data_IF_080341537490
#
_entry.id   IF_080341537490
#
_cell.length_a   1.000
_cell.length_b   1.000
_cell.length_c   1.000
_cell.angle_alpha   90.00
_cell.angle_beta   90.00
_cell.angle_gamma   90.00
#
_symmetry.space_group_name_H-M   'P 1'
#
loop_
_entity.id
_entity.type
_entity.pdbx_description
1 polymer ?
#
# COMPACT_ATOMS: atom_id res chain seq x y z
N UNK A 1 -38.80 29.75 32.36
CA UNK A 1 -37.78 28.78 32.34
C UNK A 1 -37.48 27.69 31.44
N UNK A 2 -36.65 28.37 31.10
CA UNK A 2 -35.96 27.17 30.00
C UNK A 2 -34.92 26.48 30.50
N UNK A 3 -34.89 25.02 30.31
CA UNK A 3 -33.81 24.17 30.74
C UNK A 3 -32.58 24.12 30.36
N UNK A 4 -31.69 24.17 31.69
CA UNK A 4 -30.27 24.02 30.90
C UNK A 4 -30.04 22.86 31.52
N UNK A 5 -29.63 22.00 30.47
CA UNK A 5 -29.03 20.87 30.51
C UNK A 5 -28.56 19.75 29.06
N UNK A 6 -27.95 20.64 28.61
CA UNK A 6 -26.87 20.17 27.18
C UNK A 6 -25.62 20.90 27.53
N UNK A 7 -24.98 20.78 28.12
CA UNK A 7 -23.59 21.14 28.55
C UNK A 7 -22.76 19.81 28.25
N UNK A 8 -22.60 19.72 26.72
CA UNK A 8 -21.36 18.19 26.58
C UNK A 8 -19.91 19.11 27.14
N UNK A 9 -20.05 18.20 28.46
CA UNK A 9 -18.31 18.57 28.62
C UNK A 9 -17.74 17.65 28.07
N UNK A 10 -16.83 18.79 27.20
CA UNK A 10 -15.91 18.45 26.67
C UNK A 10 -14.60 17.93 27.70
N UNK A 11 -14.15 16.92 27.64
CA UNK A 11 -12.88 16.35 28.35
C UNK A 11 -11.73 16.68 27.98
N UNK A 12 -11.05 17.84 29.07
CA UNK A 12 -9.79 18.07 29.02
C UNK A 12 -9.12 17.46 27.83
N UNK A 13 -9.00 18.95 27.09
CA UNK A 13 -7.63 18.30 25.81
C UNK A 13 -6.33 18.05 26.33
N UNK A 14 -5.75 16.79 26.47
CA UNK A 14 -4.50 16.70 26.85
C UNK A 14 -3.45 17.50 25.89
N UNK A 15 -2.96 18.15 26.41
CA UNK A 15 -1.94 19.70 25.73
C UNK A 15 -1.12 19.04 25.26
N UNK A 16 -0.73 17.85 25.04
CA UNK A 16 0.27 17.30 24.08
C UNK A 16 -0.48 16.22 23.02
N UNK A 17 -1.43 15.99 22.61
CA UNK A 17 -2.23 14.53 21.94
C UNK A 17 -2.63 15.49 20.80
N UNK A 18 -2.87 14.49 19.75
CA UNK A 18 -3.04 14.83 18.08
C UNK A 18 -4.35 14.85 18.53
N UNK A 19 -5.76 15.78 17.62
CA UNK A 19 -7.20 16.03 17.85
C UNK A 19 -7.86 14.69 17.40
N UNK A 20 -8.37 14.24 18.00
CA UNK A 20 -9.42 13.28 17.77
C UNK A 20 -10.43 13.54 16.88
N UNK A 21 -10.44 13.73 15.74
CA UNK A 21 -11.56 14.23 14.51
C UNK A 21 -12.01 13.29 13.29
N UNK A 22 -11.79 11.99 13.24
CA UNK A 22 -11.52 10.67 12.19
C UNK A 22 -12.50 10.11 12.73
N UNK A 23 -13.93 9.80 12.12
CA UNK A 23 -14.71 9.33 12.37
C UNK A 23 -14.68 8.48 12.07
N UNK A 24 -15.61 7.09 12.03
CA UNK A 24 -15.58 5.47 12.33
C UNK A 24 -15.86 5.72 10.32
N UNK A 25 -16.57 6.07 9.80
CA UNK A 25 -17.15 6.44 8.22
C UNK A 25 -15.86 7.07 7.62
N UNK A 26 -15.21 8.36 8.44
CA UNK A 26 -14.30 8.65 7.31
C UNK A 26 -12.61 7.64 7.67
N UNK A 27 -13.13 6.98 8.63
CA UNK A 27 -11.97 5.64 8.87
C UNK A 27 -11.92 4.58 7.59
N UNK A 28 -12.97 4.04 7.20
CA UNK A 28 -13.88 3.22 6.40
C UNK A 28 -13.27 3.63 5.01
N UNK A 29 -13.79 4.78 5.02
CA UNK A 29 -13.54 5.02 3.56
C UNK A 29 -11.67 5.78 2.99
N UNK A 30 -11.21 6.31 4.73
CA UNK A 30 -9.68 6.01 4.32
C UNK A 30 -8.98 4.73 4.14
N UNK A 31 -9.65 3.76 4.93
CA UNK A 31 -8.63 2.20 4.67
C UNK A 31 -9.15 1.65 3.42
N UNK A 32 -10.74 2.04 2.75
CA UNK A 32 -10.98 1.72 1.49
C UNK A 32 -10.32 2.44 0.09
N UNK A 33 -10.07 3.39 0.16
CA UNK A 33 -9.38 4.22 -0.73
C UNK A 33 -7.61 3.95 -1.13
N UNK A 34 -6.97 3.39 0.48
CA UNK A 34 -5.73 2.77 0.72
C UNK A 34 -5.54 1.98 -0.08
N UNK A 35 -6.79 0.94 0.05
CA UNK A 35 -6.25 -0.73 -1.03
C UNK A 35 -6.92 -0.48 -1.91
N UNK A 36 -8.24 0.19 -2.08
CA UNK A 36 -8.57 0.34 -4.28
C UNK A 36 -7.82 0.86 -4.84
N UNK A 37 -6.81 2.01 -4.08
CA UNK A 37 -5.48 2.15 -4.95
C UNK A 37 -5.13 2.03 -5.82
N UNK A 38 -4.29 2.13 -6.39
CA UNK A 38 -3.61 2.25 -7.85
C UNK A 38 -3.13 0.89 -7.78
N UNK A 39 -2.81 0.11 -7.56
CA UNK A 39 -2.65 -1.34 -7.58
C UNK A 39 -3.53 -2.18 -8.46
N UNK A 40 -4.13 -2.12 -8.81
CA UNK A 40 -5.30 -2.84 -9.46
C UNK A 40 -5.50 -2.68 -10.68
N UNK A 41 -4.93 -1.04 -11.30
CA UNK A 41 -4.86 -0.79 -11.74
C UNK A 41 -3.82 -1.16 -12.89
N UNK A 42 -1.95 -1.00 -11.90
CA UNK A 42 -0.90 -1.05 -12.64
C UNK A 42 -0.67 -2.59 -12.54
N UNK A 43 -1.45 -3.29 -11.62
CA UNK A 43 -0.94 -4.99 -12.20
C UNK A 43 -1.89 -5.81 -12.00
N UNK A 44 -2.71 -5.64 -12.63
CA UNK A 44 -4.34 -6.53 -12.82
C UNK A 44 -3.65 -7.30 -14.09
N UNK A 45 -2.81 -6.94 -15.49
CA UNK A 45 -2.27 -7.56 -16.06
C UNK A 45 -1.43 -8.40 -15.86
N UNK A 46 -0.22 -8.22 -14.91
CA UNK A 46 0.43 -9.35 -14.27
C UNK A 46 0.47 -10.27 -13.80
N UNK A 47 -1.32 -10.16 -12.92
CA UNK A 47 -1.88 -11.14 -12.11
C UNK A 47 -2.50 -12.07 -13.35
N UNK A 48 -3.16 -11.15 -14.81
CA UNK A 48 -3.80 -12.38 -15.59
C UNK A 48 -2.66 -12.95 -16.36
N UNK A 49 -1.55 -12.42 -16.63
CA UNK A 49 0.02 -13.08 -17.56
C UNK A 49 0.49 -14.53 -16.81
N UNK A 50 0.36 -14.25 -15.11
CA UNK A 50 0.93 -15.52 -14.59
C UNK A 50 0.01 -16.56 -14.20
N UNK A 51 -1.37 -16.10 -14.29
CA UNK A 51 -2.76 -17.25 -13.76
C UNK A 51 -3.38 -17.46 -15.48
N UNK A 52 -3.46 -16.60 -16.37
CA UNK A 52 -4.37 -16.99 -17.36
C UNK A 52 -5.80 -16.33 -16.84
N UNK A 53 -7.12 -17.04 -17.34
CA UNK A 53 -8.81 -16.43 -17.10
C UNK A 53 -8.81 -16.50 -15.77
N UNK A 54 -8.64 -17.81 -15.15
CA UNK A 54 -9.07 -17.89 -13.91
C UNK A 54 -8.21 -16.75 -13.22
N UNK A 55 -7.13 -15.71 -13.17
CA UNK A 55 -6.51 -14.96 -12.35
C UNK A 55 -7.76 -14.16 -11.60
N UNK A 56 -8.65 -13.96 -11.36
CA UNK A 56 -9.83 -13.80 -10.37
C UNK A 56 -9.19 -14.77 -8.74
N UNK A 57 -9.03 -15.96 -9.03
CA UNK A 57 -8.63 -16.68 -7.48
C UNK A 57 -7.49 -16.57 -6.95
N UNK A 58 -6.67 -15.50 -7.58
CA UNK A 58 -5.00 -15.01 -6.84
C UNK A 58 -5.95 -13.61 -6.25
N UNK A 59 -6.87 -12.88 -6.89
CA UNK A 59 -7.32 -11.57 -6.31
C UNK A 59 -7.95 -12.57 -4.56
N UNK A 60 -8.90 -13.15 -4.92
CA UNK A 60 -9.53 -14.14 -4.20
C UNK A 60 -8.68 -14.51 -2.60
N UNK A 61 -7.41 -15.57 -3.17
CA UNK A 61 -6.93 -15.67 -1.92
C UNK A 61 -5.77 -14.87 -1.32
N UNK A 62 -5.41 -13.75 -2.09
CA UNK A 62 -4.23 -12.61 -1.90
C UNK A 62 -5.44 -11.79 -1.05
N UNK A 63 -6.78 -11.49 -1.12
CA UNK A 63 -7.10 -10.68 -0.38
C UNK A 63 -7.92 -11.43 0.84
N UNK A 64 -7.88 -12.99 0.83
CA UNK A 64 -7.91 -13.56 2.23
C UNK A 64 -6.79 -13.56 3.21
N UNK A 65 -5.59 -13.43 2.69
CA UNK A 65 -4.13 -13.56 3.31
C UNK A 65 -3.91 -11.98 4.40
N UNK A 66 -4.37 -10.98 3.29
CA UNK A 66 -4.40 -9.94 3.48
C UNK A 66 -5.29 -9.17 4.23
N UNK A 67 -6.94 -10.30 4.48
CA UNK A 67 -7.66 -9.45 5.79
C UNK A 67 -7.64 -10.20 6.80
N UNK A 68 -6.98 -11.27 6.81
CA UNK A 68 -6.50 -12.17 7.96
C UNK A 68 -5.58 -11.44 8.63
N UNK A 69 -4.54 -10.83 7.94
CA UNK A 69 -3.00 -9.84 8.56
C UNK A 69 -3.58 -8.90 8.86
N UNK A 70 -4.69 -7.71 8.15
CA UNK A 70 -5.64 -7.05 8.70
C UNK A 70 -6.37 -6.86 9.76
N UNK A 71 -6.71 -7.92 10.13
CA UNK A 71 -7.32 -8.45 11.39
C UNK A 71 -6.23 -8.67 12.53
N UNK A 72 -5.18 -8.46 12.27
CA UNK A 72 -4.29 -8.81 13.55
C UNK A 72 -3.68 -7.57 13.55
N UNK A 73 -3.79 -6.35 12.77
CA UNK A 73 -3.64 -4.97 12.71
C UNK A 73 -4.60 -4.87 13.52
N UNK A 74 -5.72 -4.43 13.25
CA UNK A 74 -6.67 -4.37 14.14
C UNK A 74 -7.03 -4.92 15.47
N UNK A 75 -6.38 -5.90 15.76
CA UNK A 75 -6.21 -6.33 17.74
C UNK A 75 -5.16 -5.62 17.97
N UNK A 76 -4.08 -5.22 17.43
CA UNK A 76 -3.00 -4.17 17.57
C UNK A 76 -3.03 -3.31 17.88
N UNK A 77 -3.97 -2.56 16.91
CA UNK A 77 -4.38 -1.25 17.26
C UNK A 77 -5.16 -0.61 18.22
N UNK A 78 -6.53 -1.83 18.46
CA UNK A 78 -7.00 -1.75 19.66
C UNK A 78 -6.35 -1.90 20.73
N UNK A 79 -5.44 -2.68 20.99
CA UNK A 79 -4.60 -2.79 22.14
C UNK A 79 -3.46 -1.49 22.53
N UNK A 80 -3.00 -1.00 21.16
CA UNK A 80 -2.07 -0.08 21.51
C UNK A 80 -2.26 0.92 20.39
N UNK A 81 -3.41 2.16 20.92
CA UNK A 81 -3.93 3.05 19.90
C UNK A 81 -2.97 4.10 19.64
N UNK A 82 -1.64 3.73 19.23
CA UNK A 82 -0.57 4.88 19.15
C UNK A 82 -0.33 5.27 17.33
N UNK A 83 0.23 6.03 16.81
CA UNK A 83 0.06 5.90 15.27
C UNK A 83 1.87 5.69 14.93
N UNK A 84 2.21 4.67 15.53
CA UNK A 84 3.62 3.94 14.93
C UNK A 84 3.47 2.96 14.59
N UNK A 85 2.29 1.87 14.07
CA UNK A 85 2.05 1.06 13.14
C UNK A 85 3.03 -0.43 13.48
N UNK A 86 3.33 -1.16 12.36
CA UNK A 86 4.49 -2.50 12.50
C UNK A 86 5.54 -2.42 13.39
N UNK A 87 6.44 -1.39 13.53
CA UNK A 87 7.10 -1.00 14.24
C UNK A 87 7.00 -0.67 15.89
N UNK A 88 6.35 -0.16 16.16
CA UNK A 88 5.69 -0.45 17.77
C UNK A 88 5.14 -1.85 18.08
N UNK A 89 4.56 -2.19 17.16
CA UNK A 89 3.97 -3.47 17.73
C UNK A 89 5.17 -4.90 18.05
N UNK A 90 6.14 -5.06 16.68
CA UNK A 90 7.46 -5.65 16.85
C UNK A 90 7.91 -5.04 18.25
N UNK A 91 8.52 -4.01 18.26
CA UNK A 91 9.36 -3.20 19.46
C UNK A 91 8.44 -4.23 20.83
N UNK A 92 6.87 -3.68 21.33
CA UNK A 92 6.62 -4.63 22.05
C UNK A 92 6.37 -5.97 22.43
N UNK A 93 6.73 -6.86 21.82
CA UNK A 93 6.18 -7.99 21.35
C UNK A 93 7.98 -8.54 21.86
N UNK A 94 8.49 -8.17 21.42
CA UNK A 94 10.45 -8.05 20.91
C UNK A 94 11.05 -7.53 22.25
N UNK A 95 10.86 -6.24 22.51
CA UNK A 95 12.13 -5.51 22.88
C UNK A 95 13.03 -5.82 22.69
N UNK A 96 13.42 -5.49 21.00
CA UNK A 96 14.66 -5.94 20.58
C UNK A 96 14.88 -4.55 19.40
N UNK A 97 15.61 -3.66 20.04
CA UNK A 97 15.51 -1.90 19.04
C UNK A 97 16.51 -2.60 17.25
N UNK A 98 17.37 -3.55 17.46
CA UNK A 98 18.00 -4.10 16.17
C UNK A 98 16.76 -4.48 15.39
N UNK A 99 15.58 -5.25 15.95
CA UNK A 99 14.59 -6.03 15.43
C UNK A 99 13.05 -4.41 14.77
N UNK A 100 13.30 -3.75 15.73
CA UNK A 100 12.39 -2.45 15.56
C UNK A 100 12.76 -1.62 14.15
N UNK A 101 14.42 -1.49 14.35
CA UNK A 101 15.01 -0.65 13.20
C UNK A 101 14.72 -1.55 11.84
N UNK A 102 15.11 -2.57 12.13
CA UNK A 102 14.98 -3.91 10.87
C UNK A 102 13.65 -3.12 10.20
N UNK A 103 12.51 -3.28 10.81
CA UNK A 103 10.77 -3.05 10.94
C UNK A 103 10.91 -2.25 10.18
N UNK A 104 11.70 -1.01 10.66
CA UNK A 104 11.05 0.50 10.05
C UNK A 104 11.81 1.13 8.53
N UNK A 105 13.07 0.35 8.88
CA UNK A 105 13.87 0.60 7.55
C UNK A 105 13.22 -0.21 6.75
N UNK A 106 12.74 -1.56 6.30
CA UNK A 106 12.40 -2.69 5.46
C UNK A 106 10.66 -2.02 4.90
N UNK A 107 9.98 -0.70 6.37
CA UNK A 107 8.87 -0.25 5.62
C UNK A 107 9.26 0.82 4.87
N UNK A 108 10.17 1.85 5.27
CA UNK A 108 10.43 2.91 4.16
C UNK A 108 10.57 2.21 2.86
N UNK A 109 11.48 1.20 2.86
CA UNK A 109 11.85 0.70 1.54
C UNK A 109 11.19 0.68 0.61
N UNK A 110 10.21 -0.89 1.16
CA UNK A 110 8.79 -0.77 0.60
C UNK A 110 7.91 -0.01 -0.22
N UNK A 111 7.92 1.28 1.03
CA UNK A 111 7.00 2.48 0.65
C UNK A 111 8.07 3.49 -0.76
N UNK A 112 9.23 3.27 -0.64
CA UNK A 112 9.98 3.64 -2.05
C UNK A 112 9.93 2.27 -2.99
N UNK A 113 9.99 1.89 -2.64
CA UNK A 113 9.78 0.37 -3.86
C UNK A 113 8.75 0.85 -4.38
N UNK A 114 7.43 0.42 -3.93
CA UNK A 114 6.09 1.44 -4.22
C UNK A 114 5.64 2.31 -5.40
N UNK A 115 6.49 3.49 -4.20
CA UNK A 115 6.38 4.86 -5.26
C UNK A 115 7.13 4.64 -6.56
N UNK A 116 7.77 3.76 -7.17
CA UNK A 116 8.85 3.07 -7.95
C UNK A 116 8.08 2.67 -9.02
N UNK A 117 7.13 2.10 -8.41
CA UNK A 117 6.14 1.15 -9.28
C UNK A 117 5.59 1.57 -9.80
N UNK A 118 4.43 2.46 -8.90
CA UNK A 118 3.64 3.44 -9.34
C UNK A 118 3.60 4.58 -10.28
N UNK A 119 4.62 5.03 -9.97
CA UNK A 119 5.60 5.78 -10.97
C UNK A 119 5.25 5.62 -12.51
N UNK A 120 5.96 4.42 -12.40
CA UNK A 120 6.27 3.40 -13.73
C UNK A 120 4.92 3.25 -14.01
N UNK A 121 3.82 2.76 -13.72
CA UNK A 121 2.13 2.89 -14.07
C UNK A 121 1.72 3.71 -14.40
N UNK A 122 1.86 5.30 -13.44
CA UNK A 122 1.36 6.03 -14.01
C UNK A 122 2.10 6.66 -15.38
N UNK A 123 2.74 6.94 -15.58
CA UNK A 123 3.77 6.38 -17.43
C UNK A 123 3.20 5.63 -18.11
N UNK A 124 2.79 4.96 -17.51
CA UNK A 124 1.92 3.95 -18.84
C UNK A 124 0.72 4.14 -19.03
N UNK A 125 -0.27 4.79 -18.04
CA UNK A 125 -1.66 5.50 -18.52
C UNK A 125 -1.11 6.24 -18.79
N UNK A 126 -0.08 7.83 -18.57
CA UNK A 126 -0.09 8.79 -19.39
C UNK A 126 -0.04 8.24 -20.70
N UNK A 127 1.01 7.69 -21.58
CA UNK A 127 1.07 7.15 -22.91
C UNK A 127 0.05 6.92 -23.74
N UNK A 128 -1.04 6.52 -23.07
CA UNK A 128 -2.45 6.57 -23.47
C UNK A 128 -2.97 7.94 -24.10
N UNK A 129 -2.59 9.18 -23.11
CA UNK A 129 -3.07 10.06 -23.34
C UNK A 129 -1.65 10.96 -24.45
N UNK A 130 -0.50 10.98 -23.84
CA UNK A 130 0.28 11.83 -25.07
C UNK A 130 1.79 10.51 -24.85
N UNK A 131 1.54 9.90 -25.72
CA UNK A 131 3.00 9.10 -26.08
C UNK A 131 4.38 9.84 -26.75
N UNK A 132 4.34 11.32 -27.23
CA UNK A 132 5.29 11.90 -27.28
C UNK A 132 7.21 11.70 -26.13
N UNK A 133 6.60 11.91 -24.41
CA UNK A 133 7.38 11.54 -24.16
C UNK A 133 8.25 10.40 -23.47
N UNK A 134 9.59 10.02 -23.14
CA UNK A 134 9.97 8.79 -22.62
C UNK A 134 9.22 8.50 -21.32
N UNK A 135 8.47 7.12 -21.28
CA UNK A 135 7.66 6.71 -19.86
C UNK A 135 8.90 7.02 -19.07
N UNK A 136 10.41 6.79 -18.42
CA UNK A 136 11.56 7.36 -17.97
C UNK A 136 11.34 8.86 -17.31
N UNK A 137 10.99 9.58 -18.30
CA UNK A 137 11.12 10.96 -18.03
C UNK A 137 9.52 11.30 -17.17
N UNK A 138 8.71 10.74 -18.03
CA UNK A 138 7.08 10.53 -17.16
C UNK A 138 7.14 10.72 -15.88
N UNK A 139 8.04 9.19 -15.60
CA UNK A 139 7.92 8.88 -13.60
C UNK A 139 8.82 10.36 -13.28
N UNK A 140 9.96 10.39 -13.67
CA UNK A 140 10.72 11.56 -13.38
C UNK A 140 10.23 12.84 -13.00
N UNK A 141 9.51 13.20 -14.19
CA UNK A 141 8.45 14.35 -13.78
C UNK A 141 7.39 14.59 -13.07
N UNK A 142 6.59 13.16 -13.14
CA UNK A 142 5.44 12.78 -12.18
C UNK A 142 5.84 12.64 -10.84
N UNK A 143 6.84 12.25 -10.23
CA UNK A 143 7.78 12.11 -9.09
C UNK A 143 8.15 13.32 -8.37
N UNK A 144 8.87 14.51 -9.16
CA UNK A 144 9.36 15.64 -9.04
C UNK A 144 7.90 16.50 -8.24
N UNK A 145 7.06 16.35 -9.27
CA UNK A 145 4.94 17.21 -9.03
C UNK A 145 5.07 16.70 -7.70
N UNK A 146 4.78 15.56 -7.13
CA UNK A 146 4.59 15.43 -5.86
C UNK A 146 5.67 14.93 -4.56
N UNK A 147 6.35 15.26 -4.87
CA UNK A 147 7.70 16.02 -3.84
C UNK A 147 7.42 17.61 -3.79
N UNK A 148 7.44 18.25 -4.70
CA UNK A 148 7.08 19.09 -4.55
C UNK A 148 5.67 19.77 -3.90
N UNK A 149 4.65 19.54 -4.30
CA UNK A 149 3.28 19.23 -3.52
C UNK A 149 3.35 19.01 -2.23
N UNK A 150 4.11 17.66 -2.06
CA UNK A 150 4.36 17.83 -0.53
C UNK A 150 5.09 18.38 0.30
N UNK A 151 5.93 19.27 -0.65
CA UNK A 151 6.64 20.33 0.38
C UNK A 151 6.52 21.44 0.49
N UNK A 152 5.44 21.55 -0.67
CA UNK A 152 4.27 23.06 -0.43
C UNK A 152 3.69 22.96 0.96
N UNK A 153 3.46 21.57 1.58
CA UNK A 153 2.29 21.51 2.67
C UNK A 153 1.07 21.16 2.40
N UNK A 154 0.93 20.76 1.16
CA UNK A 154 -0.28 20.06 1.18
C UNK A 154 -0.88 18.67 2.01
N UNK A 155 -1.22 19.16 3.16
CA UNK A 155 -1.93 17.86 3.99
C UNK A 155 -2.85 17.29 3.31
N UNK A 156 -2.07 15.95 2.90
CA UNK A 156 -3.41 15.13 2.93
C UNK A 156 -4.67 14.93 3.80
N UNK A 157 -5.61 16.01 3.28
CA UNK A 157 -6.98 15.99 4.51
C UNK A 157 -7.39 14.34 4.00
N UNK A 158 -7.80 13.59 5.07
CA UNK A 158 -8.83 12.93 5.04
C UNK A 158 -10.16 12.74 4.11
N UNK A 159 -10.66 13.93 4.06
CA UNK A 159 -11.67 14.11 3.21
C UNK A 159 -10.93 14.55 1.67
N UNK A 160 -9.93 14.67 0.88
CA UNK A 160 -9.45 14.57 -0.31
C UNK A 160 -8.76 13.49 -0.52
N UNK A 161 -8.59 12.66 0.63
CA UNK A 161 -8.19 11.05 0.27
C UNK A 161 -9.97 10.22 -0.05
N UNK A 162 -10.91 10.73 0.86
CA UNK A 162 -12.22 10.02 0.60
C UNK A 162 -12.74 10.39 -0.76
N UNK A 163 -12.66 12.20 -1.02
CA UNK A 163 -13.27 12.36 -2.82
C UNK A 163 -12.41 11.61 -4.07
N UNK A 164 -11.16 11.35 -3.62
CA UNK A 164 -10.03 10.92 -4.51
C UNK A 164 -10.51 9.42 -4.55
N UNK A 165 -11.04 8.89 -3.27
CA UNK A 165 -11.64 7.37 -3.24
C UNK A 165 -12.60 7.18 -4.31
N UNK A 166 -13.60 7.37 -4.27
CA UNK A 166 -15.38 8.02 -5.12
C UNK A 166 -14.59 7.96 -6.49
N UNK A 167 -13.33 9.25 -6.83
CA UNK A 167 -13.13 8.64 -8.75
C UNK A 167 -12.84 7.35 -8.42
N UNK A 168 -11.54 7.07 -7.79
CA UNK A 168 -11.16 5.66 -8.03
C UNK A 168 -11.85 4.79 -8.37
N UNK A 169 -12.86 4.56 -7.20
CA UNK A 169 -14.56 3.48 -7.15
C UNK A 169 -15.08 3.64 -8.74
N UNK A 170 -15.48 4.50 -8.94
CA UNK A 170 -16.09 5.32 -10.49
C UNK A 170 -15.88 4.26 -11.25
N UNK A 171 -13.88 4.23 -11.29
CA UNK A 171 -13.22 4.03 -12.66
C UNK A 171 -13.77 2.19 -12.48
N UNK A 172 -13.65 1.37 -11.47
CA UNK A 172 -13.39 0.22 -11.48
C UNK A 172 -15.02 -0.01 -11.30
N UNK A 173 -15.91 0.74 -10.83
CA UNK A 173 -17.41 0.99 -11.81
C UNK A 173 -18.23 0.41 -13.02
N UNK A 174 -17.23 1.67 -13.82
CA UNK A 174 -17.23 1.22 -15.14
C UNK A 174 -16.91 0.10 -15.40
N UNK A 175 -15.64 -0.12 -15.10
CA UNK A 175 -15.79 -2.42 -15.36
C UNK A 175 -16.02 -3.12 -15.09
N UNK A 176 -17.06 -2.78 -14.55
CA UNK A 176 -17.83 -3.48 -13.91
C UNK A 176 -19.48 -3.58 -14.55
N UNK A 177 -19.72 -2.44 -14.99
CA UNK A 177 -20.78 -2.39 -15.56
C UNK A 177 -20.77 -2.90 -17.21
N UNK A 178 -19.14 -2.72 -17.64
CA UNK A 178 -19.38 -3.37 -19.14
C UNK A 178 -18.95 -4.76 -18.75
N UNK A 179 -18.49 -5.41 -18.00
CA UNK A 179 -18.76 -6.64 -17.57
C UNK A 179 -20.08 -6.88 -17.45
N UNK A 180 -20.95 -6.50 -16.51
CA UNK A 180 -22.40 -7.11 -16.47
C UNK A 180 -22.53 -6.62 -17.54
N UNK A 181 -22.85 -5.70 -18.58
CA UNK A 181 -23.52 -5.65 -20.21
C UNK A 181 -23.26 -6.35 -20.74
N UNK A 182 -21.70 -6.99 -21.06
CA UNK A 182 -21.08 -7.91 -21.53
C UNK A 182 -21.48 -9.41 -21.52
N UNK A 183 -22.40 -9.59 -19.97
CA UNK A 183 -22.87 -11.22 -19.62
C UNK A 183 -24.57 -10.82 -20.28
N UNK A 184 -24.80 -9.53 -20.47
CA UNK A 184 -26.37 -9.37 -20.62
C UNK A 184 -26.75 -9.75 -21.93
N UNK A 185 -25.97 -9.08 -22.82
CA UNK A 185 -26.27 -9.28 -24.40
C UNK A 185 -25.57 -10.59 -24.74
N UNK A 186 -25.29 -11.28 -23.83
CA UNK A 186 -24.87 -13.10 -24.11
C UNK A 186 -23.77 -13.68 -24.83
N UNK A 187 -22.55 -12.57 -25.08
CA UNK A 187 -21.69 -12.68 -25.62
C UNK A 187 -20.40 -13.75 -24.49
N UNK A 188 -20.73 -13.66 -23.36
CA UNK A 188 -19.76 -14.04 -22.22
C UNK A 188 -19.39 -15.85 -22.33
N UNK A 189 -18.49 -16.07 -22.61
CA UNK A 189 -17.60 -17.02 -22.65
C UNK A 189 -16.79 -17.14 -20.77
N UNK A 190 -18.09 -17.69 -19.98
CA UNK A 190 -17.75 -18.37 -18.71
C UNK A 190 -16.68 -19.22 -18.42
N UNK A 191 -16.57 -20.03 -19.27
CA UNK A 191 -15.63 -21.33 -19.19
C UNK A 191 -13.85 -20.44 -19.34
N UNK A 192 -13.63 -19.09 -19.41
CA UNK A 192 -12.45 -18.62 -19.45
C UNK A 192 -12.02 -18.24 -17.82
N UNK A 193 -13.54 -17.91 -16.94
CA UNK A 193 -12.88 -17.88 -15.47
C UNK A 193 -12.52 -19.09 -14.54
N UNK A 194 -12.48 -20.75 -15.75
CA UNK A 194 -11.67 -21.69 -14.91
C UNK A 194 -10.49 -21.90 -15.41
N UNK A 195 -9.79 -20.99 -16.70
CA UNK A 195 -9.13 -21.56 -17.84
C UNK A 195 -7.59 -21.09 -16.95
N UNK A 196 -6.50 -21.88 -16.35
CA UNK A 196 -5.72 -21.75 -15.79
C UNK A 196 -4.32 -22.15 -17.35
N UNK A 197 -3.40 -20.72 -17.09
CA UNK A 197 -2.50 -21.11 -18.19
C UNK A 197 -1.30 -21.94 -17.38
N UNK A 198 -1.31 -23.27 -18.14
CA UNK A 198 -0.19 -24.38 -17.73
C UNK A 198 0.89 -24.08 -18.78
N UNK A 199 0.67 -23.43 -19.86
CA UNK A 199 2.00 -23.22 -20.98
C UNK A 199 3.09 -22.49 -20.63
N UNK A 200 3.06 -21.62 -19.83
CA UNK A 200 3.63 -20.38 -19.16
C UNK A 200 4.52 -21.29 -18.55
N UNK A 201 5.64 -19.97 -18.01
CA UNK A 201 7.00 -20.11 -17.28
C UNK A 201 6.66 -21.57 -15.82
N UNK A 202 5.26 -21.71 -15.68
CA UNK A 202 5.20 -21.97 -13.95
C UNK A 202 5.02 -23.50 -14.14
N UNK A 203 4.25 -24.13 -15.63
CA UNK A 203 3.89 -25.43 -16.13
C UNK A 203 3.21 -26.08 -14.91
N UNK A 204 2.76 -25.83 -13.81
CA UNK A 204 1.95 -26.32 -12.76
C UNK A 204 1.06 -24.62 -12.20
N UNK A 205 -0.64 -25.28 -12.36
CA UNK A 205 -1.97 -24.94 -12.05
C UNK A 205 -1.74 -23.68 -10.22
N UNK A 206 -0.56 -24.60 -9.50
CA UNK A 206 -0.64 -24.12 -8.49
C UNK A 206 0.54 -22.69 -8.01
N UNK A 207 1.73 -23.43 -8.78
CA UNK A 207 2.65 -22.20 -8.50
C UNK A 207 2.15 -20.85 -9.23
N UNK A 208 1.56 -21.00 -10.68
CA UNK A 208 0.97 -20.11 -11.75
C UNK A 208 -0.08 -19.14 -10.51
N UNK A 209 -0.87 -19.92 -9.69
CA UNK A 209 -1.69 -19.12 -8.91
C UNK A 209 -0.89 -18.48 -7.78
N UNK A 210 0.02 -19.09 -7.06
CA UNK A 210 1.20 -18.22 -6.42
C UNK A 210 1.64 -17.09 -6.58
N UNK A 211 2.36 -17.38 -7.93
CA UNK A 211 2.82 -16.12 -8.97
C UNK A 211 1.67 -14.81 -8.77
N UNK A 212 0.20 -15.27 -9.50
CA UNK A 212 -0.28 -14.33 -9.70
C UNK A 212 -1.02 -13.45 -7.76
N UNK A 213 -1.17 -14.50 -6.77
CA UNK A 213 -1.26 -14.39 -5.53
C UNK A 213 -0.07 -12.98 -4.69
N UNK A 214 1.23 -13.37 -5.56
CA UNK A 214 1.94 -11.97 -5.01
C UNK A 214 1.77 -10.76 -5.87
N UNK A 215 1.17 -10.75 -6.80
CA UNK A 215 1.19 -9.73 -7.38
C UNK A 215 -0.02 -9.03 -7.08
N UNK A 216 -1.31 -9.47 -6.98
CA UNK A 216 -2.66 -9.55 -6.28
C UNK A 216 -2.64 -8.84 -5.30
N UNK A 217 -1.64 -9.21 -4.22
CA UNK A 217 -1.03 -8.62 -3.15
C UNK A 217 -0.76 -7.46 -2.47
N UNK A 218 -0.02 -7.27 -3.78
CA UNK A 218 0.37 -5.31 -3.70
C UNK A 218 -1.04 -4.59 -4.02
N UNK A 219 -1.79 -5.05 -4.53
CA UNK A 219 -3.01 -4.15 -4.85
C UNK A 219 -3.42 -3.96 -3.49
N UNK A 220 -3.23 -5.18 -2.65
CA UNK A 220 -4.01 -5.34 -1.15
C UNK A 220 -3.32 -4.25 -0.11
N UNK A 221 -1.85 -3.70 -0.77
CA UNK A 221 -1.07 -3.45 0.26
C UNK A 221 -1.67 -1.55 0.59
N UNK A 222 -1.22 -1.47 1.43
CA UNK A 222 -1.81 -0.06 2.25
C UNK A 222 -2.84 0.51 3.48
N UNK A 223 -3.29 -1.00 3.54
CA UNK A 223 -4.27 -1.28 5.36
C UNK A 223 -3.53 -0.38 6.26
N UNK A 224 -2.35 -0.88 6.26
CA UNK A 224 -1.35 -0.63 7.64
C UNK A 224 -1.03 0.83 7.66
N UNK A 225 -1.02 1.52 7.02
CA UNK A 225 -0.91 2.95 6.83
C UNK A 225 -2.39 3.04 8.00
N UNK A 226 -3.28 2.43 7.33
CA UNK A 226 -4.79 3.02 8.52
C UNK A 226 -4.40 3.13 9.86
N UNK A 227 -3.57 2.15 10.36
CA UNK A 227 -2.75 2.16 11.84
C UNK A 227 -1.91 3.78 12.39
N UNK A 228 -1.59 4.30 11.01
CA UNK A 228 -0.91 5.44 11.67
C UNK A 228 -1.97 6.51 12.18
N UNK A 229 -2.90 6.46 11.96
CA UNK A 229 -3.80 7.93 12.27
C UNK A 229 -5.20 7.04 13.50
N UNK A 230 -4.46 5.84 14.69
CA UNK A 230 -4.84 6.11 15.45
C UNK A 230 -5.36 6.84 16.41
N UNK A 231 -4.35 7.77 16.55
CA UNK A 231 -4.36 8.43 17.65
C UNK A 231 -5.53 9.34 17.29
N UNK A 232 -5.80 10.01 15.61
CA UNK A 232 -7.01 10.70 15.67
C UNK A 232 -8.40 10.25 15.71
N UNK A 233 -8.08 8.52 15.95
CA UNK A 233 -9.26 8.39 15.42
C UNK A 233 -10.10 8.56 17.13
N UNK A 234 -11.54 8.67 16.71
CA UNK A 234 -12.48 8.96 17.53
C UNK A 234 -13.13 7.68 18.01
N UNK A 235 -12.75 6.94 19.31
CA UNK A 235 -13.48 5.66 20.07
C UNK A 235 -12.59 4.42 18.80
N UNK A 236 -10.90 4.16 18.72
CA UNK A 236 -10.51 3.26 17.95
C UNK A 236 -10.67 2.26 17.91
N UNK A 237 -11.07 1.58 19.26
CA UNK A 237 -11.62 0.58 19.88
C UNK A 237 -12.67 -0.06 18.77
N UNK A 238 -13.78 0.71 18.43
CA UNK A 238 -14.87 0.23 17.84
C UNK A 238 -14.53 0.52 16.07
N UNK A 239 -14.22 1.68 16.60
CA UNK A 239 -14.02 2.57 14.77
C UNK A 239 -13.05 1.01 13.74
N UNK A 240 -11.71 0.72 14.46
CA UNK A 240 -10.99 -0.03 13.71
C UNK A 240 -10.87 -1.72 13.09
N UNK A 241 -11.60 -2.62 13.81
CA UNK A 241 -12.01 -4.11 13.97
C UNK A 241 -12.87 -3.37 12.59
N UNK A 242 -13.80 -2.75 12.66
CA UNK A 242 -15.01 -2.71 11.36
C UNK A 242 -14.50 -1.73 10.02
N UNK A 243 -13.66 -0.72 10.30
CA UNK A 243 -13.28 0.05 9.31
C UNK A 243 -12.24 -0.82 8.37
N UNK A 244 -11.05 -1.09 9.18
CA UNK A 244 -10.06 -1.91 8.48
C UNK A 244 -10.06 -3.39 7.81
N UNK A 245 -11.03 -4.01 8.59
CA UNK A 245 -11.53 -5.30 8.18
C UNK A 245 -12.52 -5.06 6.53
N UNK A 246 -13.74 -4.17 7.49
CA UNK A 246 -14.16 -3.72 6.47
C UNK A 246 -14.63 -3.95 5.10
N UNK A 247 -13.17 -2.58 5.43
CA UNK A 247 -12.69 -1.87 4.21
C UNK A 247 -12.32 -3.18 3.18
N UNK A 248 -11.14 -3.59 3.80
CA UNK A 248 -10.38 -4.74 2.68
C UNK A 248 -11.29 -5.95 2.24
N UNK A 249 -11.94 -6.19 3.16
CA UNK A 249 -13.42 -7.13 2.25
C UNK A 249 -14.25 -6.40 0.91
N UNK A 250 -13.89 -5.42 1.29
CA UNK A 250 -15.34 -4.63 0.84
C UNK A 250 -14.23 -4.53 -0.84
N UNK A 251 -13.08 -4.26 -0.35
CA UNK A 251 -11.80 -3.62 -1.58
C UNK A 251 -11.66 -5.19 -2.32
N UNK A 252 -11.72 -5.61 -1.60
CA UNK A 252 -11.52 -7.91 -1.81
C UNK A 252 -12.78 -8.26 -2.99
N UNK A 253 -13.73 -8.09 -2.72
CA UNK A 253 -14.84 -7.99 -3.44
C UNK A 253 -15.25 -7.40 -4.88
N UNK A 254 -14.55 -5.70 -4.58
CA UNK A 254 -14.63 -5.10 -6.20
C UNK A 254 -13.58 -5.58 -6.64
N UNK A 255 -12.53 -6.18 -6.10
CA UNK A 255 -11.15 -6.63 -7.10
C UNK A 255 -11.39 -8.36 -7.64
N UNK A 256 -12.01 -8.91 -6.68
CA UNK A 256 -12.36 -10.13 -7.78
C UNK A 256 -13.91 -10.10 -8.93
N UNK A 257 -14.30 -9.04 -8.57
CA UNK A 257 -15.77 -8.91 -9.43
C UNK A 257 -15.07 -8.01 -10.60
N UNK A 258 -13.93 -7.07 -10.36
CA UNK A 258 -13.49 -6.44 -11.58
C UNK A 258 -12.44 -7.05 -12.02
N UNK A 259 -11.56 -8.20 -11.68
CA UNK A 259 -10.64 -9.24 -12.44
C UNK A 259 -11.77 -10.50 -13.40
N UNK A 260 -13.03 -10.71 -12.71
CA UNK A 260 -13.80 -11.43 -13.18
C UNK A 260 -14.63 -10.79 -14.64
N UNK A 261 -14.78 -9.86 -14.68
CA UNK A 261 -15.04 -8.58 -15.77
C UNK A 261 -14.13 -8.29 -16.68
N UNK A 262 -13.22 -8.35 -16.39
CA UNK A 262 -12.05 -7.98 -17.12
C UNK A 262 -11.40 -9.56 -17.76
N UNK A 263 -11.59 -10.69 -17.70
CA UNK A 263 -11.39 -11.77 -18.05
C UNK A 263 -12.33 -12.43 -19.06
N UNK A 264 -13.73 -11.80 -18.72
CA UNK A 264 -14.62 -11.88 -19.68
C UNK A 264 -14.71 -11.19 -20.87
N UNK A 265 -14.40 -9.96 -20.90
CA UNK A 265 -14.33 -8.75 -21.93
C UNK A 265 -13.34 -8.84 -22.33
N UNK A 266 -12.19 -9.40 -22.37
CA UNK A 266 -10.84 -9.38 -22.73
C UNK A 266 -9.93 -10.48 -22.79
N UNK A 267 -9.37 -10.50 -24.06
CA UNK A 267 -8.49 -12.11 -24.11
C UNK A 267 -7.14 -11.64 -23.19
N UNK A 268 -7.30 -12.76 -22.35
CA UNK A 268 -5.76 -12.68 -21.34
C UNK A 268 -4.66 -12.61 -22.02
N UNK A 269 -3.96 -12.87 -23.24
CA UNK A 269 -2.65 -12.49 -23.66
C UNK A 269 -3.02 -11.01 -23.92
N UNK A 270 -4.01 -10.03 -23.84
CA UNK A 270 -4.19 -8.48 -24.63
C UNK A 270 -4.32 -7.97 -23.03
N UNK A 271 -4.31 -8.87 -22.21
CA UNK A 271 -4.61 -8.13 -20.60
C UNK A 271 -2.92 -8.25 -20.09
N UNK A 272 -2.54 -9.45 -20.05
CA UNK A 272 -0.76 -9.68 -20.06
C UNK A 272 -0.31 -8.66 -20.63
N UNK A 273 0.00 -8.40 -21.99
CA UNK A 273 0.73 -7.61 -22.96
C UNK A 273 0.39 -6.08 -22.02
N UNK A 274 -0.43 -5.31 -21.93
CA UNK A 274 -1.14 -3.96 -21.94
C UNK A 274 -0.30 -3.39 -20.48
N UNK A 275 0.38 -2.62 -20.45
CA UNK A 275 0.68 -2.03 -19.04
C UNK A 275 -0.28 -0.89 -18.93
N UNK A 276 -1.15 -1.26 -19.23
CA UNK A 276 -2.36 -0.41 -18.94
C UNK A 276 -3.87 -1.18 -18.70
N UNK A 277 -4.03 -2.83 -18.61
CA UNK A 277 -4.55 -3.93 -18.86
C UNK A 277 -5.99 -3.18 -18.71
N UNK A 278 -6.48 -2.71 -17.67
CA UNK A 278 -7.71 -1.92 -17.37
C UNK A 278 -8.20 -1.46 -18.13
N UNK A 279 -7.89 -0.69 -19.05
CA UNK A 279 -7.96 0.44 -20.72
C UNK A 279 -8.58 -0.69 -21.15
N UNK A 280 -7.92 -1.59 -21.76
CA UNK A 280 -8.21 -2.51 -22.83
C UNK A 280 -9.85 -2.63 -22.60
N UNK A 281 -10.16 -3.59 -21.42
CA UNK A 281 -11.55 -3.39 -20.91
C UNK A 281 -12.57 -2.38 -21.90
N UNK A 282 -11.98 -0.98 -21.53
CA UNK A 282 -13.07 0.51 -21.78
C UNK A 282 -12.87 0.30 -23.32
N UNK A 283 -11.26 -0.08 -23.90
CA UNK A 283 -11.15 0.20 -25.42
C UNK A 283 -12.35 -1.14 -26.13
N UNK A 284 -12.43 -2.10 -25.36
CA UNK A 284 -13.86 -3.49 -26.51
C UNK A 284 -14.76 -2.28 -26.68
N UNK A 285 -15.29 -1.63 -26.34
CA UNK A 285 -16.19 -0.56 -26.93
C UNK A 285 -17.43 -1.35 -26.99
N UNK A 286 -17.93 -1.83 -25.74
CA UNK A 286 -19.03 -2.98 -25.60
C UNK A 286 -20.29 -1.78 -25.03
N UNK A 287 -19.89 -0.82 -24.53
CA UNK A 287 -20.79 0.41 -24.28
C UNK A 287 -21.28 1.34 -25.23
N UNK A 288 -22.66 1.43 -25.24
CA UNK A 288 -23.42 2.39 -26.49
C UNK A 288 -22.61 3.76 -26.26
N UNK A 289 -21.37 4.13 -25.93
CA UNK A 289 -20.98 4.94 -25.66
C UNK A 289 -19.59 5.56 -26.11
N UNK A 290 -19.50 6.34 -27.29
CA UNK A 290 -17.76 6.80 -27.70
C UNK A 290 -16.71 5.94 -26.97
N UNK A 291 -15.96 4.96 -27.61
CA UNK A 291 -15.31 4.48 -27.17
C UNK A 291 -13.72 5.22 -26.35
N UNK A 292 -13.40 6.62 -27.64
CA UNK A 292 -12.38 7.39 -27.22
C UNK A 292 -12.94 8.32 -26.02
N UNK A 293 -14.27 8.96 -25.67
CA UNK A 293 -14.49 9.27 -24.66
C UNK A 293 -14.27 8.51 -23.19
N UNK A 294 -14.84 7.29 -23.57
CA UNK A 294 -14.65 6.72 -22.26
C UNK A 294 -13.39 6.07 -22.29
N UNK A 295 -12.65 5.83 -23.14
CA UNK A 295 -10.88 5.59 -23.21
C UNK A 295 -10.09 6.64 -22.54
N UNK A 296 -10.10 8.36 -22.39
CA UNK A 296 -9.89 9.38 -22.47
C UNK A 296 -10.45 9.23 -21.37
N UNK A 297 -11.36 9.38 -20.46
CA UNK A 297 -12.33 9.13 -18.86
C UNK A 297 -11.42 8.42 -18.47
N UNK A 298 -11.37 7.35 -18.55
CA UNK A 298 -10.93 6.09 -17.48
C UNK A 298 -9.32 6.11 -17.22
N UNK A 299 -8.58 6.75 -18.02
CA UNK A 299 -7.46 6.60 -18.54
C UNK A 299 -6.94 7.92 -17.36
N UNK A 300 -7.74 9.21 -17.37
CA UNK A 300 -7.65 10.58 -16.48
C UNK A 300 -8.09 9.66 -15.12
N UNK A 301 -9.20 9.09 -14.72
CA UNK A 301 -9.80 8.17 -13.79
C UNK A 301 -8.58 7.56 -12.98
N UNK A 302 -7.64 6.54 -14.15
CA UNK A 302 -6.76 5.75 -13.48
C UNK A 302 -5.27 6.76 -13.30
N UNK A 303 -5.30 7.87 -13.34
CA UNK A 303 -3.99 8.26 -13.46
C UNK A 303 -4.38 9.43 -12.01
N UNK A 304 -5.91 9.88 -12.04
CA UNK A 304 -6.39 10.02 -10.59
C UNK A 304 -6.02 9.33 -9.32
N UNK A 305 -6.34 7.97 -9.58
CA UNK A 305 -6.04 7.18 -8.41
C UNK A 305 -4.54 6.48 -8.47
N UNK A 306 -3.47 6.55 -8.98
CA UNK A 306 -2.22 6.31 -8.92
C UNK A 306 -1.55 7.82 -8.60
N UNK A 307 -2.48 8.62 -8.34
CA UNK A 307 -1.81 9.80 -7.85
C UNK A 307 -1.61 9.97 -6.69
N UNK A 308 -3.37 9.62 -5.79
CA UNK A 308 -3.47 9.56 -5.10
C UNK A 308 -2.81 8.43 -4.13
N UNK A 309 -2.76 7.41 -4.35
CA UNK A 309 -1.54 6.52 -3.61
C UNK A 309 -0.62 6.58 -3.20
N UNK A 310 0.24 7.34 -5.10
CA UNK A 310 1.54 7.55 -4.69
C UNK A 310 2.00 8.87 -3.86
N UNK A 311 1.06 9.98 -3.74
CA UNK A 311 1.03 11.11 -2.92
C UNK A 311 1.31 10.38 -1.38
N UNK A 312 0.43 9.66 -0.99
CA UNK A 312 -0.04 8.87 0.07
C UNK A 312 1.47 8.75 0.74
N UNK A 313 2.00 7.17 0.00
CA UNK A 313 3.68 7.24 -0.24
C UNK A 313 4.69 7.84 -0.01
N UNK A 314 5.05 8.84 -0.79
CA UNK A 314 5.74 9.80 -0.69
C UNK A 314 5.43 10.95 1.01
N UNK A 315 4.20 11.33 0.84
CA UNK A 315 4.10 11.79 2.29
C UNK A 315 4.41 10.71 3.62
N UNK A 316 4.64 9.78 3.51
CA UNK A 316 4.84 8.94 4.43
C UNK A 316 6.27 8.65 4.75
N UNK A 317 7.37 8.27 3.63
CA UNK A 317 8.31 8.46 3.87
C UNK A 317 9.23 9.16 5.05
N UNK A 318 9.27 10.86 4.37
CA UNK A 318 10.06 11.39 5.04
C UNK A 318 9.61 11.78 6.82
N UNK A 319 8.09 11.24 6.82
CA UNK A 319 7.67 11.13 8.53
C UNK A 319 8.42 10.40 8.70
N UNK A 320 8.39 8.80 8.30
CA UNK A 320 9.41 8.16 9.09
C UNK A 320 11.15 7.84 9.75
N UNK A 321 11.16 8.56 8.47
CA UNK A 321 12.71 9.35 8.80
C UNK A 321 12.90 10.05 9.49
N UNK A 322 12.24 11.10 9.69
CA UNK A 322 11.99 12.16 10.89
C UNK A 322 11.56 11.70 12.30
N UNK A 323 10.89 10.44 12.47
CA UNK A 323 10.71 10.01 13.60
C UNK A 323 12.36 9.27 14.25
N UNK A 324 12.64 8.38 12.69
CA UNK A 324 14.04 7.90 13.50
C UNK A 324 15.33 8.69 13.57
N UNK A 325 14.96 9.81 12.78
CA UNK A 325 16.41 10.77 13.25
C UNK A 325 15.77 11.27 14.61
N UNK A 326 14.56 11.67 15.11
CA UNK A 326 14.07 11.89 16.59
C UNK A 326 15.05 11.17 17.85
N UNK A 327 14.79 9.91 17.21
CA UNK A 327 15.39 8.79 18.05
C UNK A 327 17.02 8.65 17.93
N UNK A 328 17.27 9.43 17.09
CA UNK A 328 18.76 8.96 17.11
C UNK A 328 19.57 7.69 16.58
N UNK A 329 18.47 7.60 15.41
CA UNK A 329 18.52 6.15 14.56
C UNK A 329 19.50 6.65 13.52
N UNK A 330 18.96 7.72 12.77
CA UNK A 330 19.63 7.94 11.72
C UNK A 330 19.84 9.76 11.49
N UNK A 331 21.07 10.10 10.71
CA UNK A 331 21.20 11.36 10.80
C UNK A 331 20.67 12.72 11.12
N UNK A 332 20.66 13.25 12.43
CA UNK A 332 19.86 14.36 13.15
C UNK A 332 19.42 15.06 12.25
N UNK A 333 20.05 15.45 10.72
CA UNK A 333 19.43 16.23 9.74
C UNK A 333 18.12 15.64 9.32
N UNK A 334 17.66 14.73 8.99
CA UNK A 334 16.27 14.20 8.76
C UNK A 334 15.49 14.72 9.49
N UNK A 335 15.63 15.16 10.87
CA UNK A 335 14.65 15.99 12.15
C UNK A 335 14.46 17.19 11.30
N UNK A 336 15.06 17.90 10.62
CA UNK A 336 14.75 19.19 9.78
C UNK A 336 13.51 19.51 9.19
N UNK A 337 13.42 20.43 10.36
CA UNK A 337 11.75 21.24 9.52
C UNK A 337 12.40 22.59 9.10
N UNK A 338 11.06 22.70 7.94
CA UNK A 338 11.63 23.79 7.24
C UNK A 338 10.77 25.20 7.91
N UNK A 339 11.22 26.02 8.17
CA UNK A 339 10.77 27.12 8.77
C UNK A 339 9.42 27.77 8.87
N UNK A 340 9.10 27.95 7.37
CA UNK A 340 7.62 28.28 6.79
C UNK A 340 6.72 27.25 6.46
N UNK A 341 6.78 25.94 5.95
CA UNK A 341 6.20 25.13 5.68
C UNK A 341 6.22 24.16 6.71
N UNK A 342 6.56 23.76 7.57
CA UNK A 342 6.75 22.69 8.84
C UNK A 342 6.48 21.45 8.57
N UNK A 343 7.59 21.27 7.01
CA UNK A 343 7.53 19.83 6.24
C UNK A 343 9.18 19.56 6.80
N UNK A 344 9.35 18.04 7.15
CA UNK A 344 10.85 17.60 6.98
C UNK A 344 11.42 17.42 5.80
N UNK A 345 11.78 18.14 5.44
CA UNK A 345 12.24 19.16 3.92
C UNK A 345 13.31 18.02 3.30
N UNK A 346 14.44 17.79 4.52
CA UNK A 346 15.55 17.01 4.09
C UNK A 346 15.22 15.71 3.96
N UNK A 347 14.48 14.89 5.13
CA UNK A 347 14.06 13.56 4.89
C UNK A 347 13.42 13.55 3.37
N UNK A 348 12.47 14.57 2.87
CA UNK A 348 11.48 14.66 1.60
C UNK A 348 12.31 14.32 0.70
N UNK A 349 13.51 15.36 0.29
CA UNK A 349 14.42 15.47 -1.07
C UNK A 349 15.25 14.19 -1.17
N UNK A 350 15.77 13.60 0.16
CA UNK A 350 16.52 12.31 0.27
C UNK A 350 15.39 11.37 -0.50
N UNK A 351 14.28 11.10 0.40
CA UNK A 351 13.37 9.70 0.09
C UNK A 351 13.04 9.97 -1.61
N UNK A 352 12.95 11.52 -1.89
CA UNK A 352 12.28 11.36 -3.29
C UNK A 352 13.77 11.66 -4.56
N UNK A 353 14.88 11.69 -3.81
CA UNK A 353 16.23 11.29 -4.44
C UNK A 353 16.17 9.69 -4.79
N UNK A 354 16.20 8.60 -3.63
CA UNK A 354 15.69 7.82 -3.35
C UNK A 354 14.95 7.06 -4.58
N UNK A 355 13.86 7.35 -4.78
CA UNK A 355 13.01 6.93 -5.63
C UNK A 355 13.26 7.03 -6.94
N UNK A 356 13.73 8.79 -7.30
CA UNK A 356 14.52 8.86 -8.70
C UNK A 356 15.70 7.91 -9.37
N UNK A 357 16.41 7.55 -8.39
CA UNK A 357 17.83 6.58 -8.27
C UNK A 357 17.17 5.17 -8.72
N UNK A 358 16.15 4.67 -7.94
CA UNK A 358 15.42 3.55 -8.34
C UNK A 358 15.07 3.45 -9.81
N UNK A 359 13.82 4.21 -10.47
CA UNK A 359 13.69 4.72 -11.64
C UNK A 359 14.77 4.55 -12.85
N UNK A 360 15.64 5.29 -12.41
CA UNK A 360 17.05 5.24 -12.92
C UNK A 360 17.58 4.09 -13.47
N UNK A 361 18.06 3.87 -12.12
CA UNK A 361 18.87 2.65 -12.72
C UNK A 361 18.42 1.42 -12.75
N UNK A 362 16.72 1.41 -12.51
CA UNK A 362 16.33 0.45 -12.94
C UNK A 362 15.90 0.25 -14.43
N UNK A 363 15.82 1.62 -15.10
CA UNK A 363 16.66 1.97 -16.55
C UNK A 363 17.16 1.55 -17.21
N UNK A 364 18.11 1.98 -16.22
CA UNK A 364 19.89 1.44 -17.10
C UNK A 364 20.33 0.25 -17.16
N UNK A 365 20.19 -0.79 -15.64
CA UNK A 365 20.47 -2.25 -15.70
C UNK A 365 19.31 -2.72 -16.48
N UNK A 366 19.93 -3.54 -17.72
CA UNK A 366 19.19 -4.49 -18.46
C UNK A 366 18.14 -5.09 -17.90
N UNK A 367 16.79 -5.37 -18.13
CA UNK A 367 15.97 -6.53 -17.71
C UNK A 367 16.96 -7.83 -17.46
N UNK A 368 17.06 -8.29 -16.43
CA UNK A 368 17.37 -9.44 -16.32
C UNK A 368 16.38 -10.06 -16.27
N UNK A 369 17.19 -11.16 -17.21
CA UNK A 369 15.18 -11.73 -18.02
C UNK A 369 14.38 -11.26 -18.44
N UNK A 370 14.20 -10.32 -18.70
CA UNK A 370 13.19 -9.02 -19.13
C UNK A 370 11.89 -9.31 -18.44
N UNK A 371 12.13 -8.86 -17.05
CA UNK A 371 11.10 -8.10 -16.52
C UNK A 371 10.92 -6.70 -16.17
N UNK A 372 9.61 -6.15 -16.11
CA UNK A 372 9.60 -5.09 -16.55
C UNK A 372 9.78 -3.99 -15.26
N UNK A 373 10.16 -2.60 -15.36
CA UNK A 373 10.53 -2.29 -14.01
C UNK A 373 8.87 -2.33 -13.09
N UNK A 374 8.33 -1.85 -13.42
CA UNK A 374 6.76 -1.77 -12.54
C UNK A 374 6.98 -3.50 -11.91
N UNK A 375 7.03 -3.78 -12.40
CA UNK A 375 6.70 -5.81 -11.65
C UNK A 375 8.20 -5.94 -10.63
N UNK A 376 9.08 -5.14 -11.18
CA UNK A 376 10.62 -5.92 -10.22
C UNK A 376 10.10 -5.02 -8.62
N UNK A 377 10.08 -3.30 -8.68
CA UNK A 377 9.88 -3.05 -7.79
C UNK A 377 8.22 -3.20 -6.62
N UNK A 378 7.59 -3.75 -7.53
CA UNK A 378 6.24 -4.59 -6.83
C UNK A 378 6.24 -5.64 -5.98
N UNK A 379 7.59 -6.61 -6.79
CA UNK A 379 7.77 -7.69 -5.62
C UNK A 379 8.78 -7.22 -5.02
N UNK A 380 9.09 -6.51 -4.82
CA UNK A 380 10.56 -6.04 -3.75
C UNK A 380 9.50 -5.12 -2.79
N UNK A 381 8.45 -4.60 -3.12
CA UNK A 381 7.42 -3.91 -1.74
C UNK A 381 6.86 -5.08 -1.34
N UNK A 382 6.31 -5.89 -2.16
CA UNK A 382 5.36 -7.54 -1.66
C UNK A 382 6.64 -8.24 -0.40
N UNK A 383 7.40 -8.78 -1.09
CA UNK A 383 8.47 -9.20 -0.05
C UNK A 383 9.25 -8.64 0.72
N UNK A 384 9.21 -7.11 1.39
CA UNK A 384 9.26 -6.44 2.34
C UNK A 384 8.23 -6.06 3.29
N UNK A 385 7.19 -5.96 2.67
CA UNK A 385 6.39 -5.79 3.08
C UNK A 385 5.02 -7.35 4.03
N UNK A 386 5.67 -8.44 2.80
CA UNK A 386 5.17 -9.43 3.53
C UNK A 386 5.97 -10.13 4.89
N UNK A 387 7.25 -10.15 4.93
CA UNK A 387 8.25 -10.14 5.87
C UNK A 387 7.78 -9.57 7.34
N UNK A 388 7.49 -7.93 7.19
CA UNK A 388 6.51 -7.23 8.11
C UNK A 388 5.37 -7.95 8.66
N UNK A 389 4.71 -8.44 7.90
CA UNK A 389 3.04 -8.34 7.95
C UNK A 389 3.29 -9.66 9.01
N UNK A 390 4.23 -11.17 8.70
CA UNK A 390 4.61 -12.56 9.49
C UNK A 390 4.89 -11.58 10.92
N UNK A 391 5.74 -10.62 11.16
CA UNK A 391 5.98 -10.48 12.34
C UNK A 391 5.28 -9.70 12.58
N UNK A 392 4.06 -9.44 12.39
CA UNK A 392 2.99 -8.19 12.65
C UNK A 392 2.04 -9.20 13.54
N UNK A 393 1.62 -10.44 12.53
CA UNK A 393 0.91 -11.65 13.30
C UNK A 393 1.21 -12.07 14.47
N UNK A 394 3.02 -12.44 14.02
CA UNK A 394 3.60 -13.24 15.60
C UNK A 394 3.52 -12.32 16.38
N UNK A 395 3.66 -11.24 16.35
CA UNK A 395 3.71 -9.69 17.67
C UNK A 395 1.97 -10.20 18.26
N UNK A 396 1.07 -10.28 17.48
CA UNK A 396 -0.44 -10.39 17.62
C UNK A 396 -0.13 -11.62 18.57
N UNK A 397 0.17 -12.46 17.84
CA UNK A 397 0.04 -14.22 19.45
C UNK A 397 1.13 -13.82 20.41
N UNK A 398 2.14 -13.11 20.71
CA UNK A 398 2.96 -13.27 21.66
C UNK A 398 2.54 -12.18 22.42
N UNK A 399 1.59 -11.45 22.67
CA UNK A 399 0.74 -9.55 22.90
C UNK A 399 -0.26 -10.74 23.50
N UNK A 400 -1.01 -11.77 23.09
CA UNK A 400 -2.32 -12.19 24.19
C UNK A 400 -1.66 -12.57 25.29
N UNK A 401 -2.79 -11.83 26.25
CA UNK A 401 -2.61 -11.90 27.91
C UNK A 401 -1.58 -11.03 28.56
N UNK A 402 -1.23 -10.14 27.10
CA UNK A 402 -0.96 -8.83 27.97
C UNK A 402 -1.35 -7.67 27.76
N UNK A 403 -1.52 -6.71 28.49
CA UNK A 403 -1.97 -5.00 28.43
C UNK A 403 -3.35 -5.20 27.64
N UNK A 404 -4.26 -6.14 28.11
CA UNK A 404 -5.84 -5.94 27.40
C UNK A 404 -6.43 -5.83 28.21
N UNK A 405 -7.64 -4.97 27.57
CA UNK A 405 -8.83 -4.84 28.23
C UNK A 405 -9.73 -4.71 27.76
N UNK A 406 -11.57 -4.68 28.76
CA UNK A 406 -12.32 -5.66 27.97
C UNK A 406 -13.00 -4.92 26.04
N UNK A 407 -12.51 -3.95 26.47
CA UNK A 407 -12.69 -3.05 24.69
C UNK A 407 -11.31 -3.49 23.50
N UNK A 408 -10.29 -4.61 23.89
CA UNK A 408 -9.47 -5.06 22.76
C UNK A 408 -10.25 -5.78 22.02
N UNK A 409 -9.99 -5.69 20.78
CA UNK A 409 -10.35 -6.66 19.59
C UNK A 409 -9.55 -7.87 19.72
N UNK A 410 -10.45 -9.07 19.47
CA UNK A 410 -9.86 -10.33 18.87
C UNK A 410 -9.76 -10.87 17.90
N UNK A 411 -8.35 -10.67 17.30
CA UNK A 411 -8.76 -11.56 15.96
C UNK A 411 -8.90 -13.39 16.18
N UNK A 412 -9.30 -14.00 15.08
CA UNK A 412 -9.31 -15.11 15.29
C UNK A 412 -8.49 -16.19 15.43
N UNK A 413 -7.60 -16.54 16.49
CA UNK A 413 -6.34 -17.45 16.64
C UNK A 413 -6.12 -18.20 15.44
N UNK A 414 -6.69 -19.18 15.27
CA UNK A 414 -6.84 -20.26 13.90
C UNK A 414 -6.56 -19.82 12.63
N UNK A 415 -7.26 -18.40 12.11
CA UNK A 415 -7.23 -17.67 11.17
C UNK A 415 -5.88 -17.12 10.87
N UNK A 416 -5.29 -16.47 12.05
CA UNK A 416 -4.05 -15.78 12.38
C UNK A 416 -2.70 -16.76 11.65
N UNK A 417 -2.59 -18.03 12.35
CA UNK A 417 -1.85 -19.10 11.63
C UNK A 417 -1.92 -19.33 10.17
N UNK A 418 -2.93 -19.35 10.12
CA UNK A 418 -3.92 -19.66 8.20
C UNK A 418 -3.00 -18.50 7.38
N UNK A 419 -3.34 -16.75 7.71
CA UNK A 419 -2.85 -15.85 7.47
C UNK A 419 -1.06 -15.67 7.69
N UNK A 420 -0.33 -16.20 8.67
CA UNK A 420 0.79 -16.29 9.24
C UNK A 420 1.79 -17.58 8.01
N UNK A 421 1.51 -18.64 7.79
CA UNK A 421 1.37 -19.33 6.80
C UNK A 421 0.91 -19.00 5.25
N UNK A 422 0.34 -18.14 5.30
CA UNK A 422 -0.05 -17.52 4.10
C UNK A 422 0.63 -16.48 3.62
N UNK A 423 1.29 -15.56 4.63
CA UNK A 423 2.41 -14.99 4.32
C UNK A 423 3.92 -15.32 3.81
N UNK A 424 4.10 -16.13 4.61
CA UNK A 424 5.21 -16.90 4.58
C UNK A 424 5.59 -17.65 3.14
N UNK A 425 4.35 -18.44 3.14
CA UNK A 425 4.50 -19.16 1.58
C UNK A 425 3.92 -18.08 0.22
N UNK A 426 3.57 -17.15 0.32
CA UNK A 426 3.74 -15.90 -0.94
C UNK A 426 5.47 -15.32 -1.01
N UNK A 427 5.85 -14.81 0.54
CA UNK A 427 6.78 -14.44 0.69
C UNK A 427 8.17 -15.80 0.27
N UNK A 428 7.68 -16.95 0.29
CA UNK A 428 8.75 -17.56 -0.19
C UNK A 428 9.02 -18.00 -1.42
N UNK A 429 7.38 -18.16 -2.04
CA UNK A 429 7.28 -18.23 -3.39
C UNK A 429 7.97 -16.99 -4.12
N UNK A 430 7.78 -15.96 -3.79
CA UNK A 430 8.25 -14.53 -4.79
C UNK A 430 9.90 -14.48 -4.56
N UNK A 431 10.76 -15.27 -3.55
CA UNK A 431 12.05 -15.34 -3.31
C UNK A 431 12.32 -16.16 -4.51
N UNK A 432 11.36 -17.29 -4.39
CA UNK A 432 12.16 -18.71 -5.23
C UNK A 432 11.85 -17.93 -6.72
N UNK A 433 10.81 -17.41 -7.20
CA UNK A 433 10.36 -16.67 -8.33
C UNK A 433 11.45 -15.78 -8.77
N UNK A 434 11.59 -14.71 -8.19
CA UNK A 434 12.64 -14.39 -8.35
C UNK A 434 13.57 -13.37 -7.59
N UNK A 435 14.63 -14.20 -7.57
CA UNK A 435 15.94 -14.21 -6.49
C UNK A 435 16.32 -13.07 -6.53
N UNK A 436 16.17 -11.95 -7.61
CA UNK A 436 16.82 -10.92 -7.79
C UNK A 436 16.20 -9.76 -7.10
N UNK A 437 14.92 -9.71 -6.88
CA UNK A 437 13.79 -9.04 -6.08
C UNK A 437 14.86 -8.67 -4.44
N UNK A 438 15.82 -9.80 -4.22
CA UNK A 438 16.46 -9.49 -3.22
C UNK A 438 17.85 -9.13 -2.85
N UNK A 439 18.33 -8.72 -3.95
CA UNK A 439 19.54 -7.88 -4.45
C UNK A 439 18.58 -6.65 -3.99
N UNK A 440 17.55 -5.97 -4.68
CA UNK A 440 16.99 -4.74 -4.55
C UNK A 440 16.63 -4.23 -3.29
N UNK A 441 15.64 -5.71 -2.64
CA UNK A 441 15.59 -5.41 -1.19
C UNK A 441 17.34 -5.33 -0.41
N UNK A 442 18.05 -5.68 -0.43
CA UNK A 442 19.48 -5.74 0.07
C UNK A 442 19.84 -4.00 -0.04
N UNK A 443 20.07 -3.81 -1.24
CA UNK A 443 20.24 -3.12 -2.01
C UNK A 443 19.53 -1.48 -0.81
N UNK A 444 17.84 -1.55 -1.09
CA UNK A 444 17.43 -0.64 -0.43
C UNK A 444 17.59 -0.94 1.41
N UNK A 445 17.92 -1.61 2.07
CA UNK A 445 17.59 -2.11 3.01
C UNK A 445 19.00 -1.41 3.75
N UNK A 446 20.87 -1.57 2.61
CA UNK A 446 21.72 -0.61 3.04
C UNK A 446 21.76 0.60 2.90
N UNK A 447 20.82 1.22 2.07
CA UNK A 447 20.88 2.67 2.79
C UNK A 447 20.09 2.87 4.12
N UNK A 448 18.75 2.31 4.85
CA UNK A 448 19.01 2.61 5.99
C UNK A 448 20.24 2.15 6.58
N UNK A 449 21.06 1.05 6.78
CA UNK A 449 22.24 0.64 7.27
C UNK A 449 23.22 1.56 7.53
N UNK A 450 23.28 2.09 6.02
CA UNK A 450 24.19 3.45 5.80
C UNK A 450 24.10 4.62 6.81
N UNK A 451 22.90 4.46 6.73
CA UNK A 451 22.39 5.82 7.65
C UNK A 451 22.35 5.77 9.03
N UNK A 452 21.93 4.47 9.59
CA UNK A 452 22.66 3.84 10.72
C UNK A 452 23.93 4.32 11.41
N UNK A 453 25.13 3.68 9.92
CA UNK A 453 26.39 3.69 10.90
C UNK A 453 26.50 5.23 10.43
N UNK A 454 26.41 5.95 9.96
CA UNK A 454 26.38 7.45 9.64
C UNK A 454 26.02 8.53 10.70
N UNK A 455 24.94 7.88 11.45
CA UNK A 455 24.36 8.30 12.90
C UNK A 455 25.95 7.77 13.43
N UNK A 456 25.89 6.64 14.05
CA UNK A 456 26.50 6.12 14.90
C UNK A 456 27.88 6.69 14.59
N UNK A 457 28.38 6.59 13.80
CA UNK A 457 29.94 7.18 13.37
C UNK A 457 30.65 9.29 13.69
N UNK A 458 29.29 9.41 13.26
CA UNK A 458 29.39 11.07 12.83
C UNK A 458 28.16 11.81 13.38
N UNK A 459 27.19 11.16 14.18
CA UNK A 459 26.23 11.74 14.92
C UNK A 459 26.93 12.30 16.36
N UNK A 460 26.65 13.81 16.34
CA UNK A 460 27.23 14.02 17.56
C UNK A 460 26.93 13.67 19.06
N UNK A 461 27.89 13.49 19.92
CA UNK A 461 27.39 12.68 21.25
C UNK A 461 27.03 14.85 21.78
N UNK A 462 25.87 14.84 21.63
CA UNK A 462 25.95 16.62 21.69
C UNK A 462 24.13 16.49 22.04
N UNK A 463 23.62 16.92 23.19
CA UNK A 463 22.60 16.94 24.13
C UNK A 463 21.61 15.69 23.77
N UNK A 464 21.93 15.25 24.76
CA UNK A 464 20.77 14.33 25.39
C UNK A 464 19.44 15.65 26.19
N UNK A 465 18.36 15.44 25.13
CA UNK A 465 17.63 16.04 25.35
C UNK A 465 16.92 15.18 26.53
N UNK A 466 16.93 15.32 28.26
CA UNK A 466 16.47 14.79 28.93
C UNK A 466 15.35 13.94 28.64
N UNK A 467 15.27 12.66 28.50
CA UNK A 467 14.03 11.75 28.29
C UNK A 467 13.20 12.12 29.37
N UNK A 468 12.27 12.37 29.35
CA UNK A 468 11.16 12.02 30.80
C UNK A 468 11.21 10.72 30.83
N UNK A 469 11.30 10.55 32.39
CA UNK A 469 11.26 9.53 32.81
C UNK A 469 10.12 8.53 32.80
N UNK A 470 10.56 7.03 31.91
CA UNK A 470 9.26 6.47 31.35
C UNK A 470 8.71 5.47 32.53
N UNK A 471 9.09 6.04 34.02
CA UNK A 471 8.38 5.74 34.96
C UNK A 471 6.74 6.51 35.61
N UNK A 472 6.86 7.43 34.53
CA UNK A 472 5.37 8.12 34.78
C UNK A 472 4.31 8.56 33.79
N UNK A 473 4.49 7.66 33.08
CA UNK A 473 3.05 7.47 32.05
C UNK A 473 2.30 5.76 32.06
#
# INVERSE_FOLDING_TARGET
MANASDVVTAEPDDETGLKRSITQKQLFFYTLGDVLGSGIYVLIGLVAAAVGGAFWIAFALGVGVAAITGSAYAELVTKYPQAAGASLYVNKAFGNRALTFLITVSFLAASMAASGSLATGFAAYFSELWAGPPALLVSLVFLAVLVAVNFIGITESVVINMLMTFVEVSGLLIVLVIGVWFIAEGDADFGVLTSIDVSGDYGNPALAVLAGIAFSFFAMTGFENTANVAEETIDPHKAFPRSLVGGMVVAGVIYVLVSMAAALTVPTDTLAESPAALLEVVKQGILPISTDFMSTLFTIIALIAITNTTLVTIVTQPRILYGMAREDVVPGIFATIHPTRRSPWVALFFSGGVVALLLVVGNLVPAVEGTPLVERLALVTVVLLLAIYALVIVSCLRLRGQDEDEKTFHANTPLLYVGLVGNLAILGFSIYDDPTSLIWCAGLLAVGGVLFLAEYFFGSTGTAATTPDLEEI
#
